data_IF_060107184422
#
_entry.id   IF_060107184422
#
_cell.length_a   1.000
_cell.length_b   1.000
_cell.length_c   1.000
_cell.angle_alpha   90.00
_cell.angle_beta   90.00
_cell.angle_gamma   90.00
#
_symmetry.space_group_name_H-M   'P 1'
#
loop_
_entity.id
_entity.type
_entity.pdbx_description
1 polymer ?
#
# COMPACT_ATOMS: atom_id res chain seq x y z
N UNK A 1 9.24 15.52 -20.40
CA UNK A 1 9.24 15.17 -19.22
C UNK A 1 8.72 13.77 -19.38
N UNK A 2 8.79 13.09 -17.79
CA UNK A 2 9.42 12.00 -17.20
C UNK A 2 8.28 11.60 -15.91
N UNK A 3 6.84 10.37 -15.99
CA UNK A 3 6.46 10.16 -14.85
C UNK A 3 6.82 9.50 -15.03
N UNK A 4 7.44 8.97 -13.50
CA UNK A 4 7.27 7.26 -12.97
C UNK A 4 6.19 7.22 -11.94
N UNK A 5 5.89 6.32 -12.46
CA UNK A 5 4.18 5.81 -11.16
C UNK A 5 5.03 4.36 -10.72
N UNK A 6 4.42 4.24 -9.57
CA UNK A 6 4.61 3.46 -9.07
C UNK A 6 2.94 2.91 -8.21
N UNK A 7 2.61 1.92 -8.83
CA UNK A 7 1.43 1.28 -8.75
C UNK A 7 1.47 0.37 -7.41
N UNK A 8 1.09 0.99 -6.46
CA UNK A 8 0.68 -0.26 -5.48
C UNK A 8 -0.66 -0.84 -5.46
N UNK A 9 -0.94 -2.21 -4.84
CA UNK A 9 -2.08 -3.11 -4.48
C UNK A 9 -1.73 -3.69 -3.52
N UNK A 10 -2.89 -4.60 -2.88
CA UNK A 10 -2.83 -5.26 -1.92
C UNK A 10 -2.90 -6.98 -2.75
N UNK A 11 -1.94 -8.20 -2.14
CA UNK A 11 -2.08 -8.61 -2.79
C UNK A 11 -3.04 -10.14 -2.04
N UNK A 12 -3.02 -11.59 -2.75
CA UNK A 12 -4.10 -12.34 -2.16
C UNK A 12 -3.41 -13.25 -0.85
N UNK A 13 -2.48 -12.49 -0.56
CA UNK A 13 -1.81 -13.29 0.78
C UNK A 13 -2.66 -13.59 2.19
N UNK A 14 -2.74 -14.99 2.45
CA UNK A 14 -3.68 -15.05 3.65
C UNK A 14 -2.59 -15.55 5.26
N UNK A 15 -3.02 -15.18 6.27
CA UNK A 15 -4.01 -14.42 6.54
C UNK A 15 -4.37 -13.18 6.44
N UNK A 16 -2.78 -12.37 6.20
CA UNK A 16 -2.78 -10.61 6.14
C UNK A 16 -2.21 -10.78 4.84
N UNK A 17 -2.61 -9.73 3.93
CA UNK A 17 -2.29 -9.47 2.67
C UNK A 17 -1.39 -8.54 2.74
N UNK A 18 -0.56 -8.21 0.96
CA UNK A 18 0.84 -7.73 1.39
C UNK A 18 0.67 -6.54 0.33
N UNK A 19 1.62 -6.01 0.44
CA UNK A 19 1.57 -4.62 -0.22
C UNK A 19 2.26 -5.27 -1.74
N UNK A 20 1.97 -4.58 -2.70
CA UNK A 20 2.86 -4.81 -3.98
C UNK A 20 2.73 -3.78 -4.57
N UNK A 21 4.22 -3.70 -5.27
CA UNK A 21 4.19 -2.39 -6.23
C UNK A 21 5.13 -2.62 -7.49
N UNK A 22 5.36 -2.12 -8.49
CA UNK A 22 5.43 -2.30 -9.92
C UNK A 22 5.77 -0.60 -10.21
N UNK A 23 6.33 -0.40 -10.81
CA UNK A 23 6.76 0.91 -11.25
C UNK A 23 6.30 0.86 -13.04
N UNK A 24 5.79 2.11 -13.50
CA UNK A 24 6.01 2.66 -15.15
C UNK A 24 6.48 3.91 -15.38
N UNK A 25 7.16 4.17 -16.33
CA UNK A 25 7.57 5.09 -16.67
C UNK A 25 6.76 5.76 -18.03
N UNK A 26 6.35 6.90 -17.87
CA UNK A 26 5.47 7.54 -18.90
C UNK A 26 6.08 9.05 -19.45
N UNK A 27 6.13 9.00 -20.75
CA UNK A 27 6.73 10.26 -21.06
C UNK A 27 5.67 11.65 -21.48
N UNK A 28 4.86 11.91 -20.42
CA UNK A 28 3.73 12.46 -19.82
C UNK A 28 3.86 12.95 -18.74
N UNK A 29 3.26 14.26 -18.50
CA UNK A 29 2.58 15.10 -17.22
C UNK A 29 1.54 14.18 -16.71
N UNK A 30 1.01 13.92 -15.56
CA UNK A 30 -0.29 13.64 -14.84
C UNK A 30 -0.65 14.65 -14.09
N UNK A 31 -1.57 14.88 -14.30
CA UNK A 31 -2.95 15.87 -13.41
C UNK A 31 -3.87 15.16 -12.92
N UNK A 32 -4.70 14.23 -13.12
CA UNK A 32 -5.82 13.48 -13.10
C UNK A 32 -5.44 12.22 -12.74
N UNK A 33 -5.94 11.63 -12.20
CA UNK A 33 -6.02 10.15 -12.43
C UNK A 33 -6.29 9.24 -13.26
N UNK A 34 -7.08 9.83 -13.79
CA UNK A 34 -8.22 9.02 -15.25
C UNK A 34 -6.64 8.69 -16.49
N UNK A 35 -5.52 9.66 -16.42
CA UNK A 35 -4.77 9.57 -17.41
C UNK A 35 -3.63 8.71 -17.14
N UNK A 36 -4.19 8.09 -16.04
CA UNK A 36 -3.12 6.99 -15.38
C UNK A 36 -3.81 5.49 -16.24
N UNK A 37 -3.08 4.81 -17.02
CA UNK A 37 -3.17 3.68 -17.48
C UNK A 37 -3.65 2.56 -16.91
N UNK A 38 -4.67 1.50 -16.91
CA UNK A 38 -4.43 0.40 -16.28
C UNK A 38 -3.59 -0.64 -16.45
N UNK A 39 -3.02 -1.54 -15.68
CA UNK A 39 -1.73 -1.95 -16.04
C UNK A 39 -2.20 -3.75 -15.60
N UNK A 40 -1.67 -5.09 -16.31
CA UNK A 40 -1.75 -5.83 -16.29
C UNK A 40 -0.76 -6.42 -15.16
N UNK A 41 -0.73 -7.48 -14.97
CA UNK A 41 0.14 -8.42 -14.43
C UNK A 41 0.06 -9.75 -13.54
N UNK A 42 0.91 -10.54 -13.68
CA UNK A 42 0.61 -12.35 -13.59
C UNK A 42 0.38 -12.17 -11.73
N UNK A 43 -1.24 -12.56 -11.37
CA UNK A 43 -1.91 -12.77 -10.49
C UNK A 43 -1.57 -14.01 -9.93
N UNK A 44 -0.41 -15.41 -10.16
CA UNK A 44 0.05 -16.20 -9.60
C UNK A 44 0.87 -15.48 -8.88
N UNK A 45 1.79 -14.90 -9.16
CA UNK A 45 3.01 -14.65 -8.19
C UNK A 45 2.37 -14.07 -6.87
N UNK A 46 1.31 -13.32 -6.65
CA UNK A 46 0.92 -12.52 -5.79
C UNK A 46 -0.30 -13.51 -5.43
N UNK A 47 -0.50 -14.45 -5.24
CA UNK A 47 -1.92 -15.28 -4.67
C UNK A 47 -3.09 -15.01 -5.29
N UNK A 48 -3.22 -14.20 -6.75
CA UNK A 48 -4.52 -13.42 -6.80
C UNK A 48 -4.90 -14.44 -8.12
N UNK A 49 -4.31 -15.52 -8.52
CA UNK A 49 -4.78 -16.16 -9.94
C UNK A 49 -4.14 -17.48 -9.72
N UNK A 50 -4.64 -18.58 -10.42
CA UNK A 50 -4.05 -19.93 -10.89
C UNK A 50 -2.99 -19.64 -12.13
N UNK A 51 -2.38 -20.60 -11.78
CA UNK A 51 -0.99 -20.23 -13.09
C UNK A 51 -1.19 -20.25 -14.44
N UNK A 52 -2.38 -21.12 -14.68
CA UNK A 52 -3.00 -21.25 -15.93
C UNK A 52 -3.94 -20.24 -16.65
N UNK A 53 -4.33 -19.17 -15.95
CA UNK A 53 -5.39 -17.64 -16.44
C UNK A 53 -4.85 -16.86 -15.14
N UNK A 54 -3.78 -16.60 -15.09
CA UNK A 54 -2.74 -15.86 -14.07
C UNK A 54 -2.87 -14.15 -14.45
N UNK A 55 -3.99 -14.10 -15.53
CA UNK A 55 -3.94 -12.38 -15.92
C UNK A 55 -5.08 -11.29 -14.65
N UNK A 56 -4.54 -10.74 -14.14
CA UNK A 56 -5.18 -9.65 -13.45
C UNK A 56 -4.61 -8.06 -13.86
N UNK A 57 -5.52 -7.59 -13.49
CA UNK A 57 -5.81 -5.73 -13.96
C UNK A 57 -5.49 -5.01 -12.83
N UNK A 58 -4.34 -3.84 -12.55
CA UNK A 58 -4.33 -2.90 -11.57
C UNK A 58 -5.00 -2.04 -12.52
N UNK A 59 -6.02 -1.14 -11.99
CA UNK A 59 -6.80 0.16 -11.90
C UNK A 59 -6.52 1.09 -10.99
N UNK A 60 -5.70 2.20 -11.50
CA UNK A 60 -5.83 3.64 -10.45
C UNK A 60 -6.96 3.96 -10.16
N UNK A 61 -7.13 4.18 -9.25
CA UNK A 61 -8.03 4.42 -8.01
C UNK A 61 -7.96 6.00 -7.66
N UNK A 62 -6.45 6.55 -6.96
CA UNK A 62 -5.89 7.47 -6.89
C UNK A 62 -4.40 7.62 -6.91
N UNK A 63 -3.74 8.94 -6.48
CA UNK A 63 -2.36 9.06 -6.65
C UNK A 63 -2.44 10.36 -5.50
N UNK A 64 -0.47 10.28 -5.26
CA UNK A 64 -0.02 11.21 -4.73
C UNK A 64 1.06 11.47 -4.85
N UNK A 65 2.42 12.32 -4.47
CA UNK A 65 3.53 12.62 -5.21
C UNK A 65 4.18 11.41 -4.04
N UNK A 66 5.29 11.23 -5.19
CA UNK A 66 6.36 10.05 -4.17
C UNK A 66 7.24 11.07 -3.17
N UNK A 67 7.04 11.04 -1.52
CA UNK A 67 7.93 11.69 -0.91
C UNK A 67 9.04 11.12 -1.13
N UNK A 68 9.98 10.17 -1.34
CA UNK A 68 11.13 9.50 -1.54
C UNK A 68 11.74 9.62 -3.20
N UNK A 69 11.00 10.00 -3.89
CA UNK A 69 11.51 9.78 -4.78
C UNK A 69 12.25 11.43 -5.55
N UNK A 70 13.43 11.34 -5.58
CA UNK A 70 13.69 12.75 -5.96
C UNK A 70 13.99 12.73 -7.60
N UNK A 71 13.15 13.79 -7.97
CA UNK A 71 13.24 14.18 -9.01
C UNK A 71 13.78 15.14 -9.95
N UNK A 72 13.79 15.35 -10.75
CA UNK A 72 14.60 16.54 -11.65
C UNK A 72 13.33 17.66 -12.25
N UNK A 73 13.70 18.60 -12.55
CA UNK A 73 12.94 19.88 -13.02
C UNK A 73 11.85 19.43 -14.47
N UNK A 74 12.26 18.63 -14.54
CA UNK A 74 11.18 17.49 -16.15
C UNK A 74 10.61 16.23 -15.57
N UNK A 75 10.95 16.21 -14.36
CA UNK A 75 10.05 15.17 -13.73
C UNK A 75 9.25 14.56 -12.48
N UNK A 76 8.62 13.89 -12.79
CA UNK A 76 7.41 13.27 -11.67
C UNK A 76 7.44 11.93 -11.05
N UNK A 77 7.50 12.38 -10.08
CA UNK A 77 7.05 10.64 -8.96
C UNK A 77 6.12 10.56 -8.60
N UNK A 78 4.61 9.49 -8.46
CA UNK A 78 3.74 9.53 -7.69
C UNK A 78 3.93 8.43 -7.63
N UNK A 79 3.29 8.00 -6.33
CA UNK A 79 2.52 6.71 -5.76
C UNK A 79 0.83 6.48 -6.08
N UNK A 80 0.94 5.10 -6.75
CA UNK A 80 -0.60 5.04 -7.54
C UNK A 80 -1.13 4.15 -6.58
N UNK A 81 -2.39 4.42 -6.20
CA UNK A 81 -2.57 3.50 -5.28
C UNK A 81 -3.93 2.38 -6.47
N UNK A 82 -3.93 1.42 -6.54
CA UNK A 82 -4.50 0.48 -7.39
C UNK A 82 -5.50 -0.43 -6.92
N UNK A 83 -6.79 -0.81 -7.28
CA UNK A 83 -7.79 -1.87 -7.33
C UNK A 83 -7.22 -2.89 -8.34
N UNK A 84 -8.01 -4.51 -7.81
CA UNK A 84 -7.56 -5.43 -8.56
C UNK A 84 -8.65 -5.73 -9.43
N UNK A 85 -8.64 -6.00 -10.71
CA UNK A 85 -9.92 -6.82 -11.54
C UNK A 85 -9.28 -7.66 -12.10
N UNK A 86 -10.48 -8.62 -12.62
CA UNK A 86 -10.19 -9.72 -13.60
C UNK A 86 -10.00 -9.01 -14.84
N UNK A 87 -9.27 -9.63 -16.15
CA UNK A 87 -9.70 -9.10 -17.55
C UNK A 87 -10.58 -8.53 -18.09
N UNK A 88 -11.98 -9.22 -17.28
CA UNK A 88 -13.09 -9.08 -18.05
C UNK A 88 -13.34 -7.76 -17.13
N UNK A 89 -13.02 -7.00 -16.38
CA UNK A 89 -13.33 -5.87 -15.51
C UNK A 89 -14.12 -5.93 -14.58
N UNK A 90 -14.40 -6.93 -14.13
CA UNK A 90 -15.27 -7.70 -12.69
C UNK A 90 -14.05 -7.43 -12.09
N UNK A 91 -14.77 -6.78 -10.32
CA UNK A 91 -13.82 -6.95 -9.30
C UNK A 91 -13.30 -8.39 -8.72
N UNK A 92 -11.77 -8.25 -8.53
CA UNK A 92 -11.26 -9.39 -8.16
C UNK A 92 -11.77 -9.30 -6.33
N UNK A 93 -11.75 -10.53 -6.07
CA UNK A 93 -12.11 -10.99 -4.62
C UNK A 93 -11.37 -10.88 -3.73
N UNK A 94 -9.83 -10.51 -3.93
CA UNK A 94 -9.02 -9.53 -3.04
C UNK A 94 -9.38 -8.11 -2.97
N UNK A 95 -10.11 -8.00 -3.81
CA UNK A 95 -10.15 -6.19 -3.60
C UNK A 95 -11.19 -5.41 -2.82
N UNK A 96 -10.57 -5.41 -1.26
CA UNK A 96 -11.05 -5.09 0.05
C UNK A 96 -12.18 -3.77 -0.23
N UNK A 97 -10.90 -3.11 -1.46
CA UNK A 97 -11.40 -1.51 -1.04
C UNK A 97 -13.00 -1.69 -1.55
N UNK A 98 -12.74 -1.85 -3.30
CA UNK A 98 -14.27 -1.95 -3.68
C UNK A 98 -15.72 -2.34 -2.86
N UNK A 99 -15.16 -3.41 -1.96
CA UNK A 99 -16.18 -3.61 -0.89
C UNK A 99 -17.02 -2.74 -0.25
N UNK A 100 -15.60 -2.04 0.32
CA UNK A 100 -15.82 -1.02 1.39
C UNK A 100 -16.41 0.13 0.36
N UNK A 101 -16.10 0.56 -0.54
CA UNK A 101 -16.74 1.99 -1.21
C UNK A 101 -18.13 1.44 -1.43
N UNK A 102 -18.60 0.47 -1.73
CA UNK A 102 -19.97 -0.23 -1.99
C UNK A 102 -20.75 0.16 -0.89
N UNK A 103 -20.64 -0.53 0.10
CA UNK A 103 -20.90 -0.14 1.73
C UNK A 103 -21.05 1.05 1.57
N UNK A 104 -20.13 2.05 1.76
CA UNK A 104 -20.00 3.63 2.02
C UNK A 104 -21.38 3.49 1.29
N UNK A 105 -21.45 3.69 -0.10
CA UNK A 105 -22.49 4.35 -1.03
C UNK A 105 -23.61 4.01 -0.43
N UNK A 106 -24.21 2.55 0.24
CA UNK A 106 -25.26 1.98 0.71
C UNK A 106 -25.75 2.42 1.88
N UNK A 107 -24.73 3.19 2.67
CA UNK A 107 -25.24 3.31 3.88
C UNK A 107 -24.69 4.78 4.15
N UNK A 108 -24.29 6.03 3.27
CA UNK A 108 -24.30 7.31 3.03
C UNK A 108 -23.33 7.92 4.43
N UNK A 109 -22.37 7.16 5.02
CA UNK A 109 -21.82 7.38 5.64
C UNK A 109 -20.87 9.23 5.23
N UNK A 110 -21.32 9.87 4.75
CA UNK A 110 -20.62 11.30 4.46
C UNK A 110 -20.29 11.85 5.62
N UNK A 111 -20.88 11.82 7.12
CA UNK A 111 -21.21 12.46 8.33
C UNK A 111 -19.91 11.65 8.88
N UNK A 112 -19.19 10.18 8.90
CA UNK A 112 -18.35 9.89 9.36
C UNK A 112 -17.04 10.12 9.80
N UNK A 113 -16.32 10.43 10.15
CA UNK A 113 -15.48 11.01 10.81
C UNK A 113 -14.10 9.41 11.60
N UNK A 114 -13.45 9.22 10.17
CA UNK A 114 -12.28 8.43 10.43
C UNK A 114 -10.79 8.76 10.82
N UNK A 115 -10.39 8.15 11.81
CA UNK A 115 -8.68 8.16 11.92
C UNK A 115 -8.45 6.88 11.88
N UNK A 116 -6.89 6.83 11.95
CA UNK A 116 -6.04 5.96 11.74
C UNK A 116 -5.20 5.91 12.68
N UNK A 117 -5.14 4.96 13.57
CA UNK A 117 -3.86 4.87 14.79
C UNK A 117 -2.65 3.78 14.53
N UNK A 118 -1.91 4.11 13.78
CA UNK A 118 -0.46 3.19 12.95
C UNK A 118 0.19 2.67 14.69
N UNK A 119 0.36 1.50 14.80
CA UNK A 119 0.90 0.67 16.01
C UNK A 119 1.76 0.13 15.57
N UNK A 120 3.52 0.55 16.23
CA UNK A 120 4.05 -0.57 15.73
C UNK A 120 5.16 -1.13 16.67
N UNK A 121 6.08 -2.36 16.53
CA UNK A 121 7.04 -2.71 17.76
C UNK A 121 8.13 -2.68 17.00
N UNK A 122 9.45 -2.14 17.00
CA UNK A 122 10.71 -2.44 16.94
C UNK A 122 11.32 -3.90 17.57
N UNK A 123 12.28 -3.78 16.41
CA UNK A 123 12.85 -5.62 17.13
C UNK A 123 14.05 -5.21 17.18
N UNK A 124 14.91 -6.39 18.08
CA UNK A 124 16.53 -6.05 17.47
C UNK A 124 16.99 -7.68 18.60
N UNK A 125 17.28 -8.05 17.35
CA UNK A 125 17.95 -10.02 17.84
C UNK A 125 16.59 -10.70 17.81
N UNK A 126 15.85 -10.43 16.96
CA UNK A 126 14.79 -11.34 17.19
C UNK A 126 13.28 -11.51 18.55
N UNK A 127 14.13 -10.24 18.99
CA UNK A 127 12.58 -9.73 20.74
C UNK A 127 12.53 -8.20 20.47
N UNK A 128 11.17 -7.77 21.00
CA UNK A 128 11.25 -6.38 20.74
C UNK A 128 11.77 -5.69 21.56
N UNK A 129 12.52 -4.08 21.43
CA UNK A 129 13.20 -3.55 21.10
C UNK A 129 13.18 -2.91 23.16
N UNK A 130 13.98 -2.98 23.58
CA UNK A 130 14.36 -2.87 24.98
C UNK A 130 13.59 -3.94 26.09
N UNK A 131 13.61 -5.50 25.61
CA UNK A 131 12.67 -6.29 26.38
C UNK A 131 14.15 -7.29 26.54
N UNK A 132 14.10 -7.45 28.25
CA UNK A 132 15.37 -8.17 28.69
C UNK A 132 15.23 -9.54 28.32
N UNK A 133 16.66 -10.05 28.15
CA UNK A 133 17.10 -11.58 28.04
C UNK A 133 16.41 -12.40 28.37
N UNK A 134 15.38 -12.73 30.01
CA UNK A 134 14.57 -13.30 30.26
C UNK A 134 13.94 -12.47 31.11
N UNK A 135 12.49 -13.53 31.26
CA UNK A 135 11.36 -12.51 31.98
C UNK A 135 10.32 -12.02 31.37
N UNK A 136 9.55 -11.32 31.92
CA UNK A 136 8.69 -10.23 31.49
C UNK A 136 9.09 -8.79 31.26
N UNK A 137 8.64 -7.83 30.52
CA UNK A 137 9.41 -6.81 29.88
C UNK A 137 8.47 -5.37 31.28
N UNK A 138 9.04 -4.81 31.57
CA UNK A 138 8.63 -3.49 32.66
C UNK A 138 7.77 -3.21 31.74
N UNK A 139 6.33 -1.60 32.26
CA UNK A 139 5.81 -1.29 31.70
C UNK A 139 6.73 -0.23 30.21
N UNK A 140 6.09 -0.28 29.08
CA UNK A 140 6.84 0.52 28.14
C UNK A 140 7.93 1.50 28.25
N UNK A 141 8.28 1.70 29.01
CA UNK A 141 8.92 2.91 29.90
C UNK A 141 9.50 3.86 28.65
N UNK A 142 10.87 4.28 28.09
CA UNK A 142 11.58 5.13 27.46
C UNK A 142 10.86 4.51 26.24
N UNK A 143 10.47 3.48 25.82
CA UNK A 143 10.39 3.13 24.32
C UNK A 143 8.92 3.50 24.05
N UNK A 144 7.93 3.98 24.43
CA UNK A 144 6.91 4.07 24.12
C UNK A 144 7.06 5.95 23.80
N UNK A 145 6.47 5.93 23.12
CA UNK A 145 6.41 7.67 21.91
C UNK A 145 7.81 8.06 22.10
N UNK A 146 9.20 7.18 21.87
CA UNK A 146 10.04 7.47 22.41
C UNK A 146 10.94 8.47 21.08
N UNK A 147 12.03 9.26 20.81
CA UNK A 147 12.66 9.32 19.82
C UNK A 147 14.20 9.28 20.07
N UNK A 148 14.21 9.53 18.94
CA UNK A 148 16.13 9.65 18.97
C UNK A 148 16.94 8.28 18.79
N UNK A 149 18.23 8.40 18.40
CA UNK A 149 18.47 7.13 17.91
C UNK A 149 19.02 6.18 19.12
N UNK A 150 19.10 6.90 20.64
CA UNK A 150 19.43 6.43 22.00
C UNK A 150 18.39 5.36 22.17
N UNK A 151 17.04 5.65 22.06
CA UNK A 151 15.57 5.01 22.37
C UNK A 151 14.89 4.08 21.10
N UNK A 152 15.31 4.54 20.01
CA UNK A 152 14.34 4.27 18.53
C UNK A 152 14.72 3.73 17.39
N UNK A 153 16.40 4.34 16.82
CA UNK A 153 17.17 4.10 16.33
C UNK A 153 16.97 5.31 15.02
N UNK A 154 16.17 6.34 15.62
CA UNK A 154 15.41 7.53 14.69
C UNK A 154 16.41 8.58 14.15
#
# INVERSE_FOLDING_TARGET
MKTYLEYIWIDGTVPTSKLRAKTKVLDQHITIVNEIPVWGFDGSSTNQADGDDSDCVLKPVTYCKDPFRVCGDDEQALLVLCEVEKPDGTLHETNTRSQLSLTMMQYNTTSAWVGFEQEYTFFKDGRPLGWPEGGYPPPQGPFYCGIGADEVYG
#
